data_IF_078730917893
#
_entry.id   IF_078730917893
#
_cell.length_a   1.000
_cell.length_b   1.000
_cell.length_c   1.000
_cell.angle_alpha   90.00
_cell.angle_beta   90.00
_cell.angle_gamma   90.00
#
_symmetry.space_group_name_H-M   'P 1'
#
loop_
_entity.id
_entity.type
_entity.pdbx_description
1 polymer ?
#
# COMPACT_ATOMS: atom_id res chain seq x y z
N UNK A 1 0.97 17.89 -8.98
CA UNK A 1 1.32 16.29 -9.31
C UNK A 1 0.89 15.50 -8.35
N UNK A 2 0.41 14.17 -8.30
CA UNK A 2 -0.20 13.12 -7.69
C UNK A 2 1.24 12.93 -6.55
N UNK A 3 1.24 12.53 -5.38
CA UNK A 3 2.28 12.40 -4.70
C UNK A 3 1.78 10.17 -4.06
N UNK A 4 2.84 9.73 -4.28
CA UNK A 4 2.66 8.13 -4.06
C UNK A 4 3.65 8.10 -2.82
N UNK A 5 3.83 8.10 -1.40
CA UNK A 5 4.79 8.09 -0.57
C UNK A 5 4.50 7.00 0.60
N UNK A 6 5.52 5.86 0.03
CA UNK A 6 5.37 4.99 1.92
C UNK A 6 6.10 5.64 3.08
N UNK A 7 5.61 4.97 3.68
CA UNK A 7 6.04 5.25 5.30
C UNK A 7 5.64 4.02 6.91
N UNK A 8 5.88 4.03 7.29
CA UNK A 8 5.59 3.66 8.40
C UNK A 8 4.83 4.38 9.55
N UNK A 9 3.64 3.58 9.33
CA UNK A 9 1.99 4.30 10.23
C UNK A 9 2.18 4.04 11.39
N UNK A 10 2.06 4.57 12.12
CA UNK A 10 1.42 4.42 13.76
C UNK A 10 0.27 4.96 14.07
N UNK A 11 -0.72 3.41 14.02
CA UNK A 11 -2.40 3.91 14.42
C UNK A 11 -2.61 4.01 15.77
N UNK A 12 -3.21 5.36 16.14
CA UNK A 12 -3.35 5.93 17.11
C UNK A 12 -4.60 5.70 17.74
N UNK A 13 -5.38 5.03 16.75
CA UNK A 13 -7.22 4.95 17.02
C UNK A 13 -7.11 3.08 17.33
N UNK A 14 -6.04 2.69 17.17
CA UNK A 14 -6.36 0.82 17.03
C UNK A 14 -4.46 0.71 18.24
N UNK A 15 -4.60 1.16 18.87
CA UNK A 15 -3.96 0.73 20.18
C UNK A 15 -2.54 1.19 19.89
N UNK A 16 -1.81 2.12 19.39
CA UNK A 16 -0.40 2.52 18.66
C UNK A 16 -0.10 1.47 17.31
N UNK A 17 -0.69 0.46 16.98
CA UNK A 17 -0.42 -0.61 16.14
C UNK A 17 0.45 -0.10 14.95
N UNK A 18 1.41 -0.24 14.58
CA UNK A 18 2.77 -0.16 13.54
C UNK A 18 2.00 -0.94 12.50
N UNK A 19 2.03 -0.08 11.34
CA UNK A 19 1.56 -0.43 9.66
C UNK A 19 2.52 -0.24 9.07
N UNK A 20 2.85 -1.44 7.60
CA UNK A 20 3.80 -0.49 6.55
C UNK A 20 2.90 -0.35 5.42
N UNK A 21 2.40 1.15 5.07
CA UNK A 21 1.69 2.12 4.53
C UNK A 21 2.02 2.70 3.36
N UNK A 22 1.10 3.15 2.70
CA UNK A 22 1.12 3.59 0.94
C UNK A 22 0.29 4.77 1.58
N UNK A 23 0.47 6.31 1.60
CA UNK A 23 -0.12 7.21 1.58
C UNK A 23 -0.02 7.65 0.06
N UNK A 24 -1.62 8.28 -0.32
CA UNK A 24 -1.78 8.86 -1.67
C UNK A 24 -2.31 10.78 -1.42
N UNK A 25 -1.05 11.94 -1.82
CA UNK A 25 -1.40 12.64 -1.94
C UNK A 25 -2.06 13.25 -3.09
N UNK A 26 -2.88 13.56 -3.27
CA UNK A 26 -3.60 14.94 -4.06
C UNK A 26 -2.78 15.74 -5.07
N UNK A 27 -2.99 16.08 -5.86
CA UNK A 27 -2.64 17.46 -6.63
C UNK A 27 -2.70 18.24 -6.12
N UNK A 28 -4.32 18.73 -4.87
CA UNK A 28 -4.10 19.89 -4.51
C UNK A 28 -3.56 19.93 -2.75
N UNK A 29 -2.96 18.87 -2.76
CA UNK A 29 -2.12 18.81 -1.29
C UNK A 29 -2.99 17.99 -0.30
N UNK A 30 -4.40 17.63 -0.74
CA UNK A 30 -5.26 16.80 0.20
C UNK A 30 -4.93 15.21 0.40
N UNK A 31 -4.77 14.87 1.13
CA UNK A 31 -4.92 13.08 1.01
C UNK A 31 -5.93 12.61 0.59
N UNK A 32 -5.47 12.09 -0.35
CA UNK A 32 -6.95 10.91 -1.03
C UNK A 32 -7.10 9.77 -0.19
N UNK A 33 -5.93 9.54 0.34
CA UNK A 33 -6.13 7.88 1.25
C UNK A 33 -4.68 7.03 1.33
N UNK A 34 -4.62 5.78 2.23
CA UNK A 34 -3.89 5.20 2.40
C UNK A 34 -4.22 3.49 2.03
N UNK A 35 -3.40 3.02 1.76
CA UNK A 35 -3.23 1.41 1.68
C UNK A 35 -1.96 0.36 2.46
N UNK A 36 -2.51 -0.28 3.12
CA UNK A 36 -1.41 -0.97 4.36
C UNK A 36 -1.16 -2.44 3.46
N UNK A 37 0.25 -2.25 3.57
CA UNK A 37 0.61 -3.81 2.83
C UNK A 37 0.31 -5.25 2.90
N UNK A 38 -0.66 -6.02 2.00
CA UNK A 38 -1.18 -6.71 1.96
C UNK A 38 -0.04 -8.25 2.47
N UNK A 39 0.76 -8.09 2.16
CA UNK A 39 2.01 -9.42 2.34
C UNK A 39 2.68 -8.94 2.70
N UNK A 40 3.42 -9.65 4.59
CA UNK A 40 4.45 -9.27 5.04
C UNK A 40 5.32 -10.30 4.63
N UNK A 41 6.29 -10.11 4.21
CA UNK A 41 7.97 -10.90 4.44
C UNK A 41 7.91 -11.70 5.44
N UNK A 42 8.87 -12.99 5.40
CA UNK A 42 8.90 -13.26 7.00
C UNK A 42 10.34 -14.52 6.26
N UNK A 43 11.35 -13.73 5.59
CA UNK A 43 12.16 -14.81 4.86
C UNK A 43 13.69 -13.64 4.75
N UNK A 44 14.85 -14.41 5.09
CA UNK A 44 15.96 -13.96 5.23
C UNK A 44 16.09 -12.58 5.94
N UNK A 45 16.96 -11.58 5.73
CA UNK A 45 16.66 -10.43 6.38
C UNK A 45 15.50 -9.32 6.55
N UNK A 46 14.36 -10.04 5.61
CA UNK A 46 12.99 -8.95 5.82
C UNK A 46 12.12 -9.84 6.55
N UNK A 47 12.86 -9.66 7.87
CA UNK A 47 11.93 -10.29 9.17
C UNK A 47 10.80 -9.07 9.54
N UNK A 48 9.98 -8.63 8.26
CA UNK A 48 9.32 -7.30 8.39
C UNK A 48 7.68 -7.98 9.69
N UNK A 49 7.62 -8.80 9.44
CA UNK A 49 6.40 -9.41 10.26
C UNK A 49 6.81 -9.53 11.60
N UNK A 50 7.85 -8.81 12.20
CA UNK A 50 8.09 -8.68 13.73
C UNK A 50 7.66 -7.21 14.36
N UNK A 51 7.44 -6.29 13.16
CA UNK A 51 7.03 -4.64 13.30
C UNK A 51 5.64 -4.96 12.77
N UNK A 52 5.25 -5.19 11.74
CA UNK A 52 3.85 -4.93 11.25
C UNK A 52 3.13 -6.44 11.14
N UNK A 53 1.43 -6.29 10.58
CA UNK A 53 0.91 -7.40 10.42
C UNK A 53 0.38 -6.92 9.12
N UNK A 54 -0.25 -8.35 8.46
CA UNK A 54 -1.22 -8.38 7.15
C UNK A 54 -2.36 -7.08 7.02
N UNK A 55 -2.07 -5.99 6.40
CA UNK A 55 -3.02 -4.95 6.26
C UNK A 55 -4.07 -5.27 6.37
N UNK A 56 -5.23 -4.67 6.58
CA UNK A 56 -6.67 -4.14 6.55
C UNK A 56 -7.68 -3.97 5.65
N UNK A 57 -6.56 -3.14 4.50
CA UNK A 57 -7.54 -2.11 3.89
C UNK A 57 -7.54 -2.70 2.63
N UNK A 58 -7.39 -3.84 2.39
CA UNK A 58 -7.60 -4.65 1.07
C UNK A 58 -7.03 -4.14 -0.16
N UNK A 59 -7.66 -3.91 -1.40
CA UNK A 59 -7.38 -3.40 -2.64
C UNK A 59 -7.82 -2.57 -3.15
N UNK A 60 -7.76 -0.93 -2.31
CA UNK A 60 -8.04 0.28 -2.66
C UNK A 60 -7.66 0.60 -4.49
N UNK A 61 -8.49 0.88 -5.13
CA UNK A 61 -7.74 1.68 -6.02
C UNK A 61 -8.40 3.47 -5.95
N UNK A 62 -7.76 4.17 -6.08
CA UNK A 62 -7.70 5.88 -5.84
C UNK A 62 -7.74 6.62 -7.14
N UNK A 63 -8.98 7.15 -7.16
CA UNK A 63 -9.24 8.00 -8.51
C UNK A 63 -8.22 9.27 -8.56
N UNK A 64 -7.86 9.89 -8.96
CA UNK A 64 -7.00 11.45 -9.16
C UNK A 64 -7.83 11.99 -10.42
N UNK A 65 -6.77 12.90 -10.38
CA UNK A 65 -7.23 14.07 -11.90
C UNK A 65 -6.09 13.31 -13.12
N UNK A 66 -5.66 12.15 -12.71
CA UNK A 66 -4.64 11.80 -14.00
C UNK A 66 -5.22 10.23 -13.93
N UNK A 67 -5.68 9.21 -13.40
CA UNK A 67 -6.60 8.06 -13.64
C UNK A 67 -6.58 7.21 -12.41
N UNK A 68 -6.98 6.35 -12.47
CA UNK A 68 -6.88 5.29 -11.01
C UNK A 68 -5.72 4.89 -11.18
N UNK A 69 -5.62 4.60 -9.89
CA UNK A 69 -3.92 4.29 -9.44
C UNK A 69 -4.05 3.49 -8.28
N UNK A 70 -3.77 2.43 -7.89
CA UNK A 70 -3.12 1.49 -7.07
C UNK A 70 -1.69 1.19 -6.31
N UNK A 71 -1.61 0.47 -5.35
CA UNK A 71 -0.48 0.68 -5.09
C UNK A 71 -0.36 -0.60 -4.57
N UNK A 72 1.23 -1.85 -5.19
CA UNK A 72 1.17 -2.89 -4.85
C UNK A 72 2.19 -2.79 -3.52
N UNK A 73 2.30 -3.06 -2.34
CA UNK A 73 3.90 -2.75 -2.09
C UNK A 73 4.59 -3.95 -1.80
N UNK A 74 5.80 -3.81 -2.41
CA UNK A 74 6.85 -4.54 -2.24
C UNK A 74 6.89 -6.35 -2.47
N UNK A 75 7.01 -6.74 -1.15
CA UNK A 75 6.26 -8.59 -1.08
C UNK A 75 5.24 -9.10 -1.64
N UNK A 76 4.21 -7.96 -1.89
CA UNK A 76 3.12 -8.08 -2.68
C UNK A 76 3.08 -8.41 -4.35
N UNK A 77 4.44 -7.80 -4.67
CA UNK A 77 4.87 -8.73 -6.54
C UNK A 77 5.17 -10.09 -6.34
N UNK A 78 5.36 -10.89 -5.33
CA UNK A 78 5.52 -12.01 -5.35
C UNK A 78 4.03 -13.30 -5.50
N UNK A 79 3.06 -12.11 -5.35
CA UNK A 79 1.25 -12.82 -4.99
C UNK A 79 0.80 -12.27 -6.08
N UNK A 80 0.68 -13.47 -7.76
CA UNK A 80 -0.18 -12.51 -8.59
C UNK A 80 -1.88 -12.24 -8.49
N UNK A 81 -2.49 -12.89 -7.56
CA UNK A 81 -3.98 -12.73 -6.80
C UNK A 81 -3.91 -11.41 -6.11
N UNK A 82 -2.67 -10.79 -5.53
CA UNK A 82 -2.58 -9.72 -5.17
C UNK A 82 -2.82 -8.10 -6.17
N UNK A 83 -2.08 -8.86 -7.63
CA UNK A 83 -1.58 -8.00 -8.42
C UNK A 83 -3.65 -8.04 -9.37
N UNK A 84 -4.17 -9.20 -9.24
CA UNK A 84 -5.08 -9.20 -10.00
C UNK A 84 -6.39 -8.64 -8.76
N UNK A 85 -6.58 -8.38 -7.69
CA UNK A 85 -7.46 -7.75 -6.88
C UNK A 85 -7.39 -6.76 -7.35
N UNK A 86 -6.36 -5.83 -7.49
CA UNK A 86 -6.36 -3.79 -7.85
C UNK A 86 -6.67 -4.00 -9.48
N UNK A 87 -6.33 -4.80 -10.47
CA UNK A 87 -6.69 -4.99 -11.55
C UNK A 87 -8.79 -4.83 -11.81
N UNK A 88 -9.12 -5.87 -10.43
CA UNK A 88 -10.21 -6.42 -10.47
C UNK A 88 -11.04 -4.78 -10.45
N UNK A 89 -10.14 -4.27 -8.96
CA UNK A 89 -11.37 -3.14 -8.61
C UNK A 89 -10.60 -2.27 -9.74
N UNK A 90 -10.41 -2.49 -10.81
CA UNK A 90 -10.37 -1.07 -12.07
C UNK A 90 -9.14 -0.66 -11.86
N UNK A 91 -8.07 -0.73 -11.14
CA UNK A 91 -6.50 0.04 -11.49
C UNK A 91 -6.37 0.13 -12.69
N UNK A 92 -5.64 1.75 -12.95
CA UNK A 92 -5.71 1.60 -14.54
C UNK A 92 -3.59 1.45 -14.31
N UNK A 93 -3.18 2.21 -13.43
CA UNK A 93 -1.58 2.05 -12.98
C UNK A 93 -1.47 1.13 -11.77
N UNK A 94 -0.41 0.62 -11.11
CA UNK A 94 -0.47 0.04 -10.08
C UNK A 94 1.15 0.23 -9.93
N UNK A 95 1.37 0.53 -9.25
CA UNK A 95 2.55 1.32 -8.19
C UNK A 95 3.54 0.23 -7.55
N UNK A 96 4.30 -0.19 -7.61
CA UNK A 96 4.95 -1.35 -6.85
C UNK A 96 6.40 -0.71 -6.08
N UNK A 97 6.30 -0.21 -4.70
CA UNK A 97 7.36 0.37 -4.08
C UNK A 97 8.08 -0.74 -3.49
N UNK A 98 9.30 -1.04 -3.63
CA UNK A 98 10.08 -1.84 -3.00
C UNK A 98 11.65 -1.98 -2.34
N UNK A 99 11.80 -2.58 -1.70
CA UNK A 99 13.35 -2.61 -1.59
C UNK A 99 13.12 -4.26 -1.37
N UNK A 100 14.58 -5.22 -1.66
CA UNK A 100 14.67 -6.07 -1.93
C UNK A 100 16.05 -6.78 -1.73
#
# INVERSE_FOLDING_TARGET
>A
MVIISHVLERDVTHGNTVWNTAVIVGNKGNIIGKHRKNHIPRVGDFNESTYYMEGNTGHPVFETEFGRVAVNICYGRHHPLNWMGFALNGAEIIFNPSAT
#
